data_IF_552532343229
#
_entry.id   IF_552532343229
#
_cell.length_a   1.000
_cell.length_b   1.000
_cell.length_c   1.000
_cell.angle_alpha   90.00
_cell.angle_beta   90.00
_cell.angle_gamma   90.00
#
_symmetry.space_group_name_H-M   'P 1'
#
loop_
_entity.id
_entity.type
_entity.pdbx_description
1 polymer ?
#
# COMPACT_ATOMS: atom_id res chain seq x y z
N UNK A 1 -12.90 -3.05 -15.39
CA UNK A 1 -12.09 -3.51 -15.29
C UNK A 1 -11.89 -3.54 -14.38
N UNK A 2 -11.54 -4.50 -14.20
CA UNK A 2 -11.34 -4.86 -12.49
C UNK A 2 -9.73 -4.63 -12.05
N UNK A 3 -8.95 -5.24 -11.06
CA UNK A 3 -8.11 -4.70 -10.76
C UNK A 3 -6.66 -5.92 -11.57
N UNK A 4 -6.80 -6.18 -12.80
CA UNK A 4 -5.82 -6.75 -13.23
C UNK A 4 -5.10 -5.47 -13.26
N UNK A 5 -4.61 -4.41 -13.42
CA UNK A 5 -3.37 -3.47 -13.63
C UNK A 5 -3.01 -3.92 -12.50
N UNK A 6 -3.39 -4.18 -11.43
CA UNK A 6 -2.77 -4.12 -10.12
C UNK A 6 -1.77 -5.97 -9.63
N UNK A 7 -1.75 -6.36 -10.92
CA UNK A 7 -1.28 -8.06 -10.68
C UNK A 7 -0.07 -7.57 -10.52
N UNK A 8 0.89 -6.63 -11.17
CA UNK A 8 2.08 -6.63 -10.94
C UNK A 8 2.77 -5.05 -9.91
N UNK A 9 1.65 -5.00 -8.81
CA UNK A 9 2.47 -4.14 -7.93
C UNK A 9 2.54 -5.09 -7.05
N UNK A 10 3.18 -4.79 -6.16
CA UNK A 10 3.73 -5.40 -4.59
C UNK A 10 3.53 -4.37 -3.39
N UNK A 11 3.24 -4.50 -2.21
CA UNK A 11 2.72 -3.76 -0.76
C UNK A 11 4.32 -4.03 0.04
N UNK A 12 4.46 -2.85 0.72
CA UNK A 12 5.24 -2.83 1.52
C UNK A 12 4.89 -1.77 3.07
N UNK A 13 6.05 -1.27 3.80
CA UNK A 13 5.67 -0.33 4.62
C UNK A 13 6.84 0.35 4.55
N UNK A 14 6.83 1.84 5.29
CA UNK A 14 8.06 2.55 5.40
C UNK A 14 7.31 3.45 6.14
N UNK A 15 8.94 3.75 6.99
CA UNK A 15 8.18 4.55 8.68
C UNK A 15 9.04 5.66 7.97
N UNK A 16 8.14 7.24 9.06
CA UNK A 16 7.74 7.96 8.93
C UNK A 16 8.46 8.95 9.97
N UNK A 17 10.21 9.04 10.03
CA UNK A 17 10.91 9.86 11.25
C UNK A 17 10.29 11.25 12.00
N UNK A 18 9.68 11.24 10.95
CA UNK A 18 9.36 12.78 11.52
C UNK A 18 7.93 12.69 12.37
N UNK A 19 6.95 11.81 12.15
CA UNK A 19 6.33 11.68 12.67
C UNK A 19 6.16 10.34 13.91
N UNK A 20 7.38 9.16 13.52
CA UNK A 20 7.62 8.09 14.26
C UNK A 20 6.18 6.96 14.28
N UNK A 21 6.35 7.37 12.85
CA UNK A 21 4.99 6.39 12.67
C UNK A 21 5.42 5.32 11.48
N UNK A 22 4.31 4.57 11.00
CA UNK A 22 4.87 3.90 9.82
C UNK A 22 3.12 3.53 9.05
N UNK A 23 3.67 3.36 7.70
CA UNK A 23 2.39 3.73 6.89
C UNK A 23 2.49 2.51 5.81
N UNK A 24 1.94 2.20 5.44
CA UNK A 24 2.09 0.64 4.10
C UNK A 24 1.99 1.88 3.11
N UNK A 25 1.99 0.78 2.21
CA UNK A 25 1.97 1.11 0.48
C UNK A 25 2.02 -0.14 -0.33
N UNK A 26 1.14 0.65 -1.80
CA UNK A 26 1.85 -0.23 -2.93
C UNK A 26 1.90 0.48 -4.21
N UNK A 27 2.91 -0.52 -4.68
CA UNK A 27 4.06 0.21 -5.71
C UNK A 27 4.29 -0.44 -6.97
N UNK A 28 3.70 -0.37 -8.03
CA UNK A 28 3.68 -0.79 -9.14
C UNK A 28 5.14 -1.19 -9.06
N UNK A 29 5.33 -2.79 -9.37
CA UNK A 29 6.54 -2.87 -10.09
C UNK A 29 7.24 -2.52 -11.26
N UNK A 30 6.40 -1.97 -12.34
CA UNK A 30 7.34 -1.65 -13.65
C UNK A 30 7.32 -0.27 -13.19
N UNK A 31 6.25 0.56 -13.05
CA UNK A 31 6.63 1.89 -12.88
C UNK A 31 6.39 2.51 -11.32
N UNK A 32 7.78 2.69 -10.82
CA UNK A 32 8.08 3.01 -9.49
C UNK A 32 7.11 4.19 -9.45
N UNK A 33 6.67 5.11 -9.88
CA UNK A 33 6.72 6.85 -9.90
C UNK A 33 4.86 6.55 -8.93
N UNK A 34 4.49 5.13 -9.52
CA UNK A 34 3.11 4.43 -9.04
C UNK A 34 3.01 4.06 -8.10
N UNK A 35 2.53 4.73 -7.18
CA UNK A 35 2.31 4.06 -5.54
C UNK A 35 1.04 5.01 -4.82
N UNK A 36 0.88 4.08 -4.07
CA UNK A 36 -0.59 4.39 -3.62
C UNK A 36 -0.48 4.40 -1.53
N UNK A 37 -0.35 5.15 -0.81
CA UNK A 37 0.22 5.09 0.52
C UNK A 37 -1.13 5.01 1.24
N UNK A 38 -1.13 4.11 2.59
CA UNK A 38 -2.15 3.92 3.45
C UNK A 38 -2.79 5.39 4.20
N UNK A 39 -3.91 6.11 4.02
CA UNK A 39 -4.22 7.41 4.41
C UNK A 39 -4.27 7.72 6.37
N UNK A 40 -4.44 6.18 6.59
CA UNK A 40 -3.87 6.19 8.27
C UNK A 40 -2.31 5.41 8.72
N UNK A 41 -1.49 6.45 9.61
CA UNK A 41 0.17 5.88 9.59
C UNK A 41 -0.65 4.61 11.41
N UNK A 42 0.08 4.17 11.70
CA UNK A 42 0.28 3.08 12.56
C UNK A 42 1.55 3.29 13.22
N UNK A 43 1.19 3.14 14.49
CA UNK A 43 2.56 3.24 15.68
C UNK A 43 3.45 1.67 15.48
N UNK A 44 2.67 0.28 14.67
CA UNK A 44 3.48 -0.91 15.16
C UNK A 44 3.67 -1.20 13.53
N UNK A 45 4.53 -1.79 13.37
CA UNK A 45 4.88 -1.61 11.87
C UNK A 45 4.02 -3.19 11.31
N UNK A 46 3.65 -3.78 12.29
CA UNK A 46 2.78 -5.02 11.90
C UNK A 46 1.64 -4.61 11.24
N UNK A 47 1.00 -3.41 11.88
CA UNK A 47 -0.31 -2.75 11.59
C UNK A 47 -0.12 -2.35 10.10
N UNK A 48 0.83 -1.48 10.22
CA UNK A 48 1.06 -1.23 8.50
C UNK A 48 1.20 -2.49 7.53
N UNK A 49 1.80 -3.51 7.70
CA UNK A 49 2.15 -4.30 7.14
C UNK A 49 0.45 -4.94 6.37
N UNK A 50 -0.27 -5.33 7.36
CA UNK A 50 -1.42 -5.50 7.64
C UNK A 50 -2.27 -4.51 6.80
N UNK A 51 -2.47 -3.29 6.71
CA UNK A 51 -3.14 -2.55 6.07
C UNK A 51 -2.50 -2.19 4.27
N UNK A 52 -1.15 -2.52 4.10
CA UNK A 52 -0.86 -2.51 3.00
C UNK A 52 -1.21 -3.83 2.21
N UNK A 53 -1.18 -4.93 2.62
CA UNK A 53 -1.67 -6.34 2.28
C UNK A 53 -3.09 -6.44 2.22
N UNK A 54 -3.57 -5.63 2.47
CA UNK A 54 -5.29 -5.21 2.52
C UNK A 54 -5.54 -4.48 1.45
N UNK A 55 -5.07 -3.46 0.78
CA UNK A 55 -5.18 -2.32 0.04
C UNK A 55 -4.60 -3.03 -1.08
N UNK A 56 -3.78 -3.81 -1.17
CA UNK A 56 -3.56 -4.46 -2.49
C UNK A 56 -4.87 -5.18 -3.01
N UNK A 57 -5.03 -6.35 -1.81
CA UNK A 57 -5.89 -6.92 -2.22
C UNK A 57 -6.96 -6.67 -2.64
N UNK A 58 -7.80 -5.20 -2.18
CA UNK A 58 -8.81 -4.70 -2.61
C UNK A 58 -8.43 -3.83 -3.62
N UNK A 59 -7.44 -3.78 -4.44
CA UNK A 59 -6.78 -3.30 -5.65
C UNK A 59 -7.44 -4.36 -6.69
N UNK A 60 -7.12 -5.42 -6.07
CA UNK A 60 -6.59 -6.40 -7.25
C UNK A 60 -8.24 -7.19 -7.28
N UNK A 61 -8.95 -6.76 -6.49
CA UNK A 61 -10.40 -7.22 -6.65
C UNK A 61 -11.47 -5.79 -7.60
N UNK A 62 -10.58 -4.79 -8.19
CA UNK A 62 -11.14 -3.79 -8.19
C UNK A 62 -11.91 -2.37 -7.95
N UNK A 63 -11.43 -2.83 -6.49
CA UNK A 63 -11.57 -1.37 -5.65
C UNK A 63 -10.37 -0.52 -5.56
N UNK A 64 -9.73 0.17 -6.09
CA UNK A 64 -8.38 0.74 -5.99
C UNK A 64 -8.75 1.99 -5.01
N UNK A 65 -7.53 1.76 -4.38
CA UNK A 65 -6.92 3.16 -3.53
C UNK A 65 -7.46 4.34 -4.13
N UNK A 66 -8.34 5.19 -3.00
CA UNK A 66 -8.65 6.86 -3.74
C UNK A 66 -8.03 7.34 -4.20
#
# INVERSE_FOLDING_TARGET
MSGEQYLHWHDGVEFDEATQTWRGYIEDNNVRSNKHLTEQTFDDKGDAIVAASKMLSEARKGRPPA
#
